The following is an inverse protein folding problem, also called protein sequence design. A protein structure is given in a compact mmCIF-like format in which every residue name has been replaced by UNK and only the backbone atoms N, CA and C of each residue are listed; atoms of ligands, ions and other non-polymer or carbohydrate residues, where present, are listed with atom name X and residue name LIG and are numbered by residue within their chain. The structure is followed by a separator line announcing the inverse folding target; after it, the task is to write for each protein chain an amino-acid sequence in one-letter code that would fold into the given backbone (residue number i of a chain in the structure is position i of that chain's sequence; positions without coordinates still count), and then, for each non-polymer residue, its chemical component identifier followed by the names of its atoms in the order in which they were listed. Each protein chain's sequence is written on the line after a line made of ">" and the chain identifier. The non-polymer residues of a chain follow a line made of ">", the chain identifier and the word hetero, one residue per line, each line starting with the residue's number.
data_IF_427740353788
#
_entry.id   IF_427740353788
#
_cell.length_a   1.000
_cell.length_b   1.000
_cell.length_c   1.000
_cell.angle_alpha   90.00
_cell.angle_beta   90.00
_cell.angle_gamma   90.00
#
_symmetry.space_group_name_H-M   'P 1'
#
loop_
_entity.id
_entity.type
_entity.pdbx_description
1 polymer ?
#
# COMPACT_ATOMS: atom_id res chain seq x y z
N UNK A 1 8.77 -31.26 -0.16
CA UNK A 1 8.03 -30.17 -0.67
C UNK A 1 7.68 -30.41 -2.18
N UNK A 2 6.45 -30.44 -2.17
CA UNK A 2 5.99 -31.01 -3.25
C UNK A 2 6.47 -30.15 -4.35
N UNK A 3 5.71 -29.92 -6.05
CA UNK A 3 6.62 -29.54 -7.12
C UNK A 3 5.77 -28.11 -7.07
N UNK A 4 4.99 -28.00 -6.53
CA UNK A 4 4.31 -26.73 -6.63
C UNK A 4 4.82 -26.28 -6.01
N UNK A 5 4.81 -26.22 -4.66
CA UNK A 5 5.57 -25.41 -3.58
C UNK A 5 7.11 -25.13 -4.04
N UNK A 6 7.79 -26.14 -4.67
CA UNK A 6 9.08 -25.75 -5.10
C UNK A 6 8.81 -24.79 -6.35
N UNK A 7 7.91 -24.65 -7.23
CA UNK A 7 8.25 -23.47 -8.33
C UNK A 7 7.51 -22.27 -7.30
N UNK A 8 6.80 -22.10 -6.73
CA UNK A 8 6.51 -20.94 -5.51
C UNK A 8 7.74 -20.42 -5.23
N UNK A 9 8.70 -21.29 -4.90
CA UNK A 9 9.51 -20.67 -3.57
C UNK A 9 10.55 -20.17 -4.67
N UNK A 10 11.04 -20.93 -6.16
CA UNK A 10 11.41 -20.62 -6.90
C UNK A 10 11.18 -18.94 -7.23
N UNK A 11 9.71 -19.08 -7.53
CA UNK A 11 9.17 -18.11 -8.17
C UNK A 11 9.11 -16.75 -7.24
N UNK A 12 9.18 -16.91 -5.98
CA UNK A 12 9.62 -16.07 -5.03
C UNK A 12 11.18 -15.47 -4.61
N UNK A 13 12.28 -16.11 -5.40
CA UNK A 13 13.12 -15.47 -5.46
C UNK A 13 13.78 -15.12 -6.88
N UNK A 14 13.36 -15.59 -8.15
CA UNK A 14 13.21 -15.43 -9.10
C UNK A 14 12.46 -13.71 -9.40
N UNK A 15 10.97 -13.16 -8.72
CA UNK A 15 10.81 -12.12 -8.41
C UNK A 15 11.14 -10.89 -7.80
N UNK A 16 12.04 -11.92 -6.51
CA UNK A 16 12.63 -10.48 -5.69
C UNK A 16 13.70 -10.31 -6.63
N UNK A 17 14.41 -10.69 -7.42
CA UNK A 17 15.50 -10.58 -8.22
C UNK A 17 15.09 -9.51 -9.14
N UNK A 18 14.09 -9.67 -9.64
CA UNK A 18 13.21 -8.51 -11.13
C UNK A 18 12.76 -7.14 -10.35
N UNK A 19 12.12 -7.16 -9.14
CA UNK A 19 11.52 -6.40 -8.30
C UNK A 19 12.30 -6.18 -7.01
N UNK A 20 13.13 -5.64 -6.95
CA UNK A 20 14.11 -5.21 -5.74
C UNK A 20 13.15 -4.55 -4.54
N UNK A 21 12.09 -3.52 -5.04
CA UNK A 21 11.26 -3.19 -3.87
C UNK A 21 10.36 -3.83 -3.41
N UNK A 22 9.95 -4.78 -4.19
CA UNK A 22 9.08 -5.48 -3.38
C UNK A 22 9.74 -6.47 -2.59
N UNK A 23 11.39 -7.36 -2.90
CA UNK A 23 12.19 -7.74 -2.04
C UNK A 23 12.38 -7.43 -0.83
N UNK A 24 12.67 -6.05 -0.69
CA UNK A 24 12.48 -4.87 0.12
C UNK A 24 11.51 -4.93 0.77
N UNK A 25 10.26 -4.90 0.78
CA UNK A 25 9.08 -4.89 1.45
C UNK A 25 8.57 -6.10 2.01
N UNK A 26 9.05 -6.92 1.61
CA UNK A 26 8.69 -8.87 1.93
C UNK A 26 9.81 -8.79 3.10
N UNK A 27 10.86 -8.18 2.73
CA UNK A 27 12.07 -9.04 4.10
C UNK A 27 13.09 -9.53 2.87
N UNK A 28 13.06 -9.88 1.95
CA UNK A 28 14.24 -10.46 1.64
C UNK A 28 15.37 -9.78 0.94
N UNK A 29 16.56 -10.51 1.89
CA UNK A 29 18.08 -9.61 1.52
C UNK A 29 18.65 -9.35 0.60
N UNK A 30 19.62 -9.15 0.38
CA UNK A 30 20.56 -8.84 -0.90
C UNK A 30 20.30 -7.51 -2.09
N UNK A 31 19.13 -7.42 -1.84
CA UNK A 31 18.41 -6.57 -2.88
C UNK A 31 18.76 -5.16 -2.44
N UNK A 32 19.42 -4.64 -1.40
CA UNK A 32 18.89 -2.98 -0.57
C UNK A 32 19.64 -2.24 -1.26
N UNK A 33 20.39 -2.18 -2.37
CA UNK A 33 20.82 -0.81 -3.24
C UNK A 33 20.27 -1.02 -4.26
N UNK A 34 19.26 -1.66 -4.52
CA UNK A 34 19.13 -2.07 -6.48
C UNK A 34 17.41 -1.37 -6.60
N UNK A 35 16.56 -0.55 -7.25
CA UNK A 35 15.13 -0.33 -7.60
C UNK A 35 14.39 -1.07 -8.51
N UNK A 36 15.36 -1.73 -9.17
CA UNK A 36 14.83 -2.64 -10.90
C UNK A 36 14.55 -2.04 -11.83
N UNK A 37 14.16 -2.72 -12.94
CA UNK A 37 13.84 -1.75 -14.44
C UNK A 37 12.75 -1.90 -14.68
N UNK A 38 11.95 0.02 -14.45
CA UNK A 38 11.36 0.29 -14.57
C UNK A 38 10.76 0.45 -16.48
N UNK A 39 12.02 0.31 -17.06
CA UNK A 39 11.73 0.57 -18.81
C UNK A 39 10.91 -0.79 -19.25
N UNK A 40 10.29 -0.70 -20.63
CA UNK A 40 9.76 -1.26 -21.34
C UNK A 40 10.32 -2.80 -21.24
N UNK A 41 11.58 -2.95 -21.18
CA UNK A 41 12.49 -4.17 -21.02
C UNK A 41 12.18 -4.56 -20.04
N UNK A 42 12.77 -4.25 -18.88
CA UNK A 42 12.43 -4.74 -17.31
C UNK A 42 10.54 -4.99 -17.21
N UNK A 43 9.61 -4.68 -17.80
CA UNK A 43 8.25 -5.16 -17.95
C UNK A 43 7.84 -6.30 -18.65
N UNK A 44 8.81 -6.26 -19.76
CA UNK A 44 8.83 -7.91 -20.70
C UNK A 44 9.31 -8.85 -19.88
N UNK A 45 10.61 -9.13 -18.98
CA UNK A 45 11.32 -9.55 -18.20
C UNK A 45 10.48 -10.17 -17.03
N UNK A 46 9.78 -9.44 -16.23
CA UNK A 46 8.55 -9.51 -15.55
C UNK A 46 7.65 -10.75 -16.57
N UNK A 47 7.09 -10.53 -17.36
CA UNK A 47 5.98 -10.99 -18.14
C UNK A 47 6.32 -12.41 -18.28
N UNK A 48 7.62 -12.49 -18.90
CA UNK A 48 8.20 -13.70 -19.14
C UNK A 48 8.50 -14.64 -18.17
N UNK A 49 9.03 -13.94 -17.28
CA UNK A 49 8.61 -14.97 -15.79
C UNK A 49 7.62 -15.38 -15.25
N UNK A 50 6.57 -14.56 -15.68
CA UNK A 50 5.70 -14.74 -14.89
C UNK A 50 4.62 -16.11 -16.54
N UNK A 51 4.89 -15.66 -17.53
CA UNK A 51 4.71 -17.24 -18.51
C UNK A 51 5.48 -18.23 -18.24
N UNK A 52 6.71 -18.15 -18.20
CA UNK A 52 7.16 -19.23 -17.24
C UNK A 52 6.84 -19.99 -16.39
N UNK A 53 6.56 -19.41 -15.03
CA UNK A 53 6.15 -20.38 -13.96
C UNK A 53 4.63 -20.64 -14.26
N UNK A 54 3.84 -19.73 -15.36
CA UNK A 54 2.32 -20.68 -15.55
C UNK A 54 2.54 -22.00 -16.11
N UNK A 55 3.32 -21.94 -17.09
CA UNK A 55 3.72 -23.15 -17.87
C UNK A 55 3.98 -24.15 -17.18
N UNK A 56 5.40 -24.71 -16.11
CA UNK A 56 5.86 -25.07 -14.90
C UNK A 56 4.20 -25.37 -14.16
N UNK A 57 3.59 -24.39 -13.73
CA UNK A 57 2.63 -24.59 -12.85
C UNK A 57 1.13 -25.84 -13.39
N UNK A 58 1.34 -25.56 -14.49
CA UNK A 58 0.58 -26.41 -15.49
C UNK A 58 0.37 -27.72 -15.71
N UNK A 59 1.69 -28.09 -15.60
CA UNK A 59 1.99 -29.78 -15.84
C UNK A 59 2.62 -30.22 -14.33
N UNK A 60 2.67 -29.04 -13.19
CA UNK A 60 2.86 -29.88 -11.93
C UNK A 60 2.08 -31.08 -11.88
N UNK A 61 2.60 -32.09 -10.74
CA UNK A 61 1.24 -32.73 -10.59
C UNK A 61 0.99 -32.10 -8.96
N UNK A 62 -0.52 -32.86 -8.99
CA UNK A 62 -0.98 -32.11 -7.47
C UNK A 62 -1.06 -33.54 -6.32
N UNK A 63 0.00 -33.48 -5.58
CA UNK A 63 -0.45 -34.50 -4.38
C UNK A 63 -0.79 -34.20 -3.65
N UNK A 64 -1.68 -33.37 -2.93
CA UNK A 64 -2.62 -33.16 -2.48
C UNK A 64 -3.49 -32.09 -2.60
N UNK A 65 -4.31 -31.47 -1.46
CA UNK A 65 -5.77 -30.58 -1.59
C UNK A 65 -4.79 -28.73 -1.44
N UNK A 66 -3.76 -29.10 -0.50
CA UNK A 66 -2.91 -27.68 -0.66
C UNK A 66 -1.97 -27.14 -1.50
N UNK A 67 -1.14 -28.32 -2.54
CA UNK A 67 -1.04 -27.89 -4.19
C UNK A 67 -2.35 -27.71 -4.96
N UNK A 68 -3.20 -28.15 -4.95
CA UNK A 68 -4.19 -27.61 -5.52
C UNK A 68 -4.74 -26.30 -5.77
N UNK A 69 -4.52 -25.83 -3.94
CA UNK A 69 -5.38 -24.05 -3.76
C UNK A 69 -3.76 -23.42 -4.32
N UNK A 70 -2.69 -23.54 -3.55
CA UNK A 70 -1.77 -22.91 -4.02
C UNK A 70 -1.34 -22.86 -5.35
N UNK A 71 -1.28 -23.98 -6.42
CA UNK A 71 -1.66 -23.77 -7.76
C UNK A 71 -2.91 -22.65 -8.46
N UNK A 72 -4.27 -22.89 -7.97
CA UNK A 72 -5.50 -22.05 -7.85
C UNK A 72 -5.01 -20.79 -8.03
N UNK A 73 -4.89 -20.23 -6.88
CA UNK A 73 -3.91 -18.92 -6.16
C UNK A 73 -3.49 -18.55 -7.08
N UNK A 74 -2.28 -18.96 -7.35
CA UNK A 74 -0.66 -18.38 -8.29
C UNK A 74 -1.80 -18.19 -9.70
N UNK A 75 -2.13 -19.61 -10.25
CA UNK A 75 -2.47 -19.45 -11.66
C UNK A 75 -3.22 -17.91 -12.04
N UNK A 76 -4.34 -18.09 -10.89
CA UNK A 76 -5.52 -16.79 -10.99
C UNK A 76 -4.21 -15.57 -10.70
N UNK A 77 -3.91 -14.87 -9.87
CA UNK A 77 -2.53 -14.31 -10.08
C UNK A 77 -2.30 -13.68 -10.89
N UNK A 78 -1.10 -14.46 -11.26
CA UNK A 78 0.09 -14.85 -12.22
C UNK A 78 -0.90 -14.30 -13.80
N UNK A 79 -2.15 -15.04 -14.14
CA UNK A 79 -2.86 -15.08 -15.60
C UNK A 79 -3.08 -13.21 -15.23
N UNK A 80 -3.49 -13.30 -14.39
CA UNK A 80 -4.86 -11.40 -14.25
C UNK A 80 -3.27 -10.47 -14.60
N UNK A 81 -2.64 -10.67 -14.44
CA UNK A 81 -0.81 -10.29 -13.97
C UNK A 81 -0.94 -9.81 -16.04
N UNK A 82 -0.59 -11.18 -16.46
CA UNK A 82 -0.09 -11.27 -17.87
C UNK A 82 -0.93 -10.48 -18.88
N UNK A 83 -2.70 -10.72 -17.90
CA UNK A 83 -3.78 -10.24 -19.19
C UNK A 83 -3.12 -8.59 -18.91
N UNK A 84 -3.22 -7.88 -17.55
CA UNK A 84 -2.94 -7.05 -17.85
C UNK A 84 -1.44 -5.98 -18.66
N UNK A 85 -0.49 -7.02 -18.30
CA UNK A 85 0.67 -6.54 -19.17
C UNK A 85 0.13 -7.21 -20.93
N UNK A 86 -0.58 -7.88 -20.77
CA UNK A 86 -0.85 -7.84 -22.42
C UNK A 86 -1.75 -6.53 -23.31
N UNK A 87 -2.30 -6.56 -22.28
CA UNK A 87 -3.32 -5.08 -22.58
C UNK A 87 -3.01 -3.68 -22.55
N UNK A 88 -0.88 -3.87 -22.51
CA UNK A 88 -0.02 -2.93 -21.77
C UNK A 88 -0.66 -1.66 -21.02
N UNK A 89 -1.24 -2.41 -19.91
CA UNK A 89 -1.27 -1.42 -18.52
C UNK A 89 -0.33 -0.79 -18.04
N UNK A 90 1.07 -1.16 -17.94
CA UNK A 90 2.28 -1.05 -17.41
C UNK A 90 2.55 0.23 -18.02
N UNK A 91 2.22 0.13 -19.86
CA UNK A 91 2.84 1.64 -20.28
C UNK A 91 1.74 3.05 -20.14
N UNK A 92 1.09 2.76 -18.91
CA UNK A 92 -0.02 4.24 -18.79
C UNK A 92 -0.64 4.14 -17.27
N UNK A 93 0.45 3.27 -16.16
CA UNK A 93 0.36 2.89 -15.40
C UNK A 93 0.74 4.18 -14.25
N UNK A 94 0.24 5.35 -14.34
CA UNK A 94 0.48 6.74 -13.70
C UNK A 94 -0.90 7.07 -12.62
N UNK A 95 -0.78 6.80 -11.49
CA UNK A 95 -1.83 7.73 -10.92
C UNK A 95 -1.11 8.06 -9.30
N UNK A 96 -1.90 9.22 -8.54
CA UNK A 96 -1.45 9.62 -7.46
C UNK A 96 -1.64 8.85 -6.44
N UNK A 97 -1.94 7.64 -6.44
CA UNK A 97 -1.89 6.37 -5.42
C UNK A 97 -0.64 5.38 -5.20
N UNK A 98 -0.60 4.59 -6.18
CA UNK A 98 0.35 3.94 -6.48
C UNK A 98 0.89 3.71 -7.93
N UNK A 99 2.09 4.22 -8.58
CA UNK A 99 2.45 4.30 -9.38
C UNK A 99 4.02 3.67 -9.45
N UNK A 100 4.69 3.61 -10.37
CA UNK A 100 6.11 3.66 -10.36
C UNK A 100 7.30 4.76 -9.60
N UNK A 101 6.61 5.68 -9.93
CA UNK A 101 7.22 6.80 -9.00
C UNK A 101 7.22 7.13 -7.41
N UNK A 102 5.86 6.41 -6.97
CA UNK A 102 5.61 6.57 -5.66
C UNK A 102 6.53 5.33 -4.56
N UNK A 103 6.56 4.30 -5.33
CA UNK A 103 6.84 3.18 -5.08
C UNK A 103 8.65 3.11 -5.12
N UNK A 104 9.30 3.86 -6.33
CA UNK A 104 10.60 4.21 -5.73
C UNK A 104 10.93 5.30 -4.84
N UNK A 105 9.86 6.01 -4.58
CA UNK A 105 10.26 6.70 -3.29
C UNK A 105 9.91 6.28 -1.45
N UNK A 106 8.53 5.20 -1.62
CA UNK A 106 8.32 4.86 -0.51
C UNK A 106 8.95 3.73 -0.29
N UNK A 107 9.78 2.74 -0.79
CA UNK A 107 11.17 1.62 -0.61
C UNK A 107 11.92 2.52 0.37
N UNK A 108 12.52 3.68 0.35
CA UNK A 108 13.06 4.23 1.44
C UNK A 108 12.72 3.82 3.14
N UNK A 109 11.27 4.06 2.66
CA UNK A 109 10.24 4.23 4.55
C UNK A 109 10.62 3.00 4.94
N UNK A 110 10.70 1.58 4.28
CA UNK A 110 11.09 0.25 4.49
C UNK A 110 12.49 0.12 5.31
N UNK A 111 13.38 0.65 4.73
CA UNK A 111 15.38 0.53 4.71
C UNK A 111 15.50 0.90 6.34
N UNK A 112 16.06 0.14 7.27
CA UNK A 112 16.43 0.31 8.26
C UNK A 112 17.91 1.47 8.71
N UNK A 113 17.67 2.13 9.51
CA UNK A 113 18.54 3.22 10.01
C UNK A 113 19.10 3.29 11.02
N UNK A 114 19.82 1.96 11.47
CA UNK A 114 20.72 1.50 12.60
C UNK A 114 21.96 1.53 12.73
N UNK A 115 22.01 1.17 11.28
CA UNK A 115 24.07 0.49 11.13
C UNK A 115 24.55 1.54 9.73
N UNK A 116 25.54 1.63 9.98
CA UNK A 116 26.89 2.56 8.84
C UNK A 116 26.29 1.66 7.25
N UNK A 117 26.44 0.29 7.63
CA UNK A 117 26.33 -0.34 6.08
C UNK A 117 24.92 0.01 5.32
N UNK A 118 23.58 -0.02 6.49
CA UNK A 118 22.50 0.28 6.36
C UNK A 118 22.40 1.64 6.10
N UNK A 119 23.03 2.76 6.12
CA UNK A 119 22.44 4.02 5.76
C UNK A 119 23.77 3.85 4.55
N UNK A 120 24.54 3.66 4.41
CA UNK A 120 25.24 3.15 2.84
C UNK A 120 23.97 2.43 1.89
N UNK A 121 23.62 1.37 2.08
CA UNK A 121 22.17 1.07 1.35
C UNK A 121 21.48 2.22 0.68
N UNK A 122 21.09 2.97 1.75
CA UNK A 122 20.46 4.13 1.71
C UNK A 122 20.47 5.10 0.50
N UNK A 123 22.38 5.20 0.28
CA UNK A 123 23.03 6.51 -0.35
C UNK A 123 23.22 5.45 -1.48
N UNK A 124 23.05 4.47 -2.00
CA UNK A 124 23.62 3.90 -3.29
C UNK A 124 22.02 4.01 -3.80
N UNK A 125 20.70 3.39 -2.93
CA UNK A 125 19.77 3.20 -3.40
C UNK A 125 19.08 4.70 -4.00
N UNK A 126 19.22 5.86 -3.39
CA UNK A 126 19.14 6.77 -3.95
C UNK A 126 19.72 7.67 -5.20
N UNK A 127 21.04 7.49 -4.91
CA UNK A 127 21.87 7.23 -6.60
C UNK A 127 21.58 6.69 -7.42
N UNK A 128 20.47 5.70 -7.44
CA UNK A 128 20.06 4.58 -8.69
C UNK A 128 18.86 5.35 -8.89
N UNK A 129 18.03 6.39 -8.32
CA UNK A 129 16.57 6.88 -8.15
C UNK A 129 16.55 7.45 -10.11
N UNK A 130 17.52 8.09 -10.66
CA UNK A 130 18.05 8.65 -12.14
C UNK A 130 17.42 7.69 -13.01
N UNK A 131 17.74 6.51 -12.77
CA UNK A 131 18.14 5.60 -13.73
C UNK A 131 16.79 4.79 -13.64
N UNK A 132 16.17 4.53 -12.29
CA UNK A 132 14.51 4.12 -12.13
C UNK A 132 13.47 4.96 -12.77
N UNK A 133 13.86 6.28 -12.53
CA UNK A 133 12.52 7.57 -13.07
C UNK A 133 13.19 7.52 -14.70
N UNK A 134 14.10 7.15 -15.21
CA UNK A 134 14.30 7.29 -16.67
C UNK A 134 14.23 6.08 -17.40
N UNK A 135 14.00 5.65 -17.24
CA UNK A 135 13.46 3.66 -17.30
C UNK A 135 12.08 4.06 -17.41
N UNK A 136 11.43 4.49 -16.25
CA UNK A 136 9.36 4.95 -16.42
C UNK A 136 9.35 5.84 -17.14
N UNK A 137 10.33 6.77 -17.44
CA UNK A 137 9.65 7.90 -18.43
C UNK A 137 10.05 6.89 -20.14
N UNK A 138 10.61 6.25 -20.39
CA UNK A 138 10.49 5.42 -21.53
C UNK A 138 9.26 4.81 -21.84
N UNK A 139 9.01 3.65 -20.69
CA UNK A 139 8.05 3.06 -20.93
C UNK A 139 6.61 3.89 -20.92
N UNK A 140 6.69 5.28 -20.22
CA UNK A 140 5.47 6.54 -20.39
C UNK A 140 5.24 7.38 -21.76
N UNK A 141 6.75 7.31 -22.48
CA UNK A 141 6.67 7.42 -23.64
C UNK A 141 6.27 6.64 -24.46
N UNK A 142 6.53 5.22 -24.55
CA UNK A 142 6.07 4.33 -25.23
C UNK A 142 4.44 4.34 -25.22
N UNK A 143 4.10 4.50 -23.91
CA UNK A 143 2.89 4.28 -23.88
C UNK A 143 2.28 5.03 -24.99
N UNK A 144 2.57 6.62 -24.62
CA UNK A 144 1.99 7.86 -25.86
C UNK A 144 2.03 7.67 -27.11
N UNK A 145 3.52 6.85 -27.59
CA UNK A 145 3.28 6.60 -28.47
C UNK A 145 1.98 5.20 -29.41
N UNK A 146 1.22 4.68 -28.61
CA UNK A 146 0.36 3.59 -28.70
C UNK A 146 -0.87 4.14 -28.01
N UNK A 147 -0.48 5.29 -27.70
CA UNK A 147 -2.02 5.95 -27.22
C UNK A 147 -2.63 4.94 -26.12
N UNK A 148 -1.20 4.48 -25.35
CA UNK A 148 -2.16 4.24 -24.39
C UNK A 148 -1.43 5.09 -22.82
N UNK A 149 -2.28 6.16 -22.56
CA UNK A 149 -1.98 7.32 -21.81
C UNK A 149 -3.21 6.84 -20.49
N UNK A 150 -2.53 7.65 -19.10
CA UNK A 150 -3.09 8.19 -18.49
C UNK A 150 -3.61 9.48 -18.57
N UNK A 151 -4.81 9.77 -17.57
CA UNK A 151 -5.08 11.15 -17.60
C UNK A 151 -4.90 12.44 -17.64
N UNK A 152 -5.88 13.54 -17.62
CA UNK A 152 -5.16 14.68 -17.19
C UNK A 152 -5.05 15.20 -15.69
N UNK A 153 -5.84 14.37 -14.60
CA UNK A 153 -5.89 14.84 -13.36
C UNK A 153 -4.91 13.68 -13.18
N UNK A 154 -4.80 12.84 -13.01
CA UNK A 154 -3.80 11.90 -12.71
C UNK A 154 -2.13 12.59 -13.09
N UNK A 155 -1.85 12.81 -14.31
CA UNK A 155 -0.48 13.31 -14.44
C UNK A 155 -0.64 14.72 -13.72
N UNK A 156 -1.64 15.34 -14.01
CA UNK A 156 -0.97 16.96 -12.95
C UNK A 156 -1.15 16.38 -11.74
N UNK A 157 -1.45 15.76 -10.91
CA UNK A 157 -1.54 14.97 -9.26
C UNK A 157 0.13 14.73 -9.14
N UNK A 158 0.64 13.75 -10.31
CA UNK A 158 1.81 13.14 -10.41
C UNK A 158 3.10 14.20 -10.21
N UNK A 159 3.01 15.43 -11.08
CA UNK A 159 3.83 16.15 -11.80
C UNK A 159 3.60 16.89 -10.08
N UNK A 160 2.52 17.29 -9.64
CA UNK A 160 2.73 17.85 -8.75
C UNK A 160 3.10 17.21 -6.84
N UNK A 161 2.84 15.99 -7.06
CA UNK A 161 3.78 15.29 -5.73
C UNK A 161 5.28 14.84 -6.35
N UNK A 162 5.80 14.90 -7.36
CA UNK A 162 7.14 14.73 -7.96
C UNK A 162 7.20 16.18 -7.43
N UNK A 163 7.03 17.26 -7.99
CA UNK A 163 7.30 18.78 -7.38
C UNK A 163 8.32 19.44 -5.96
N UNK A 164 6.82 18.42 -5.19
CA UNK A 164 6.95 18.53 -3.68
C UNK A 164 7.94 17.58 -3.19
N UNK A 165 8.24 16.31 -3.84
CA UNK A 165 9.41 15.27 -3.34
C UNK A 165 10.73 16.07 -3.60
N UNK A 166 10.76 16.76 -4.88
CA UNK A 166 12.05 17.32 -5.21
C UNK A 166 12.52 18.83 -4.73
N UNK A 167 11.27 19.49 -3.67
CA UNK A 167 11.64 20.82 -2.92
C UNK A 167 11.47 22.40 -4.04
N UNK A 168 10.41 21.64 -5.03
CA UNK A 168 10.36 23.00 -6.27
C UNK A 168 9.58 23.73 -6.01
N UNK A 169 8.77 23.85 -4.44
CA UNK A 169 8.13 24.11 -3.75
C UNK A 169 8.28 25.17 -2.58
N UNK A 170 7.46 25.65 -1.78
CA UNK A 170 7.80 26.66 -0.57
C UNK A 170 8.60 24.84 0.04
N UNK A 171 8.17 24.01 0.26
CA UNK A 171 8.72 23.28 1.73
C UNK A 171 10.02 22.66 0.84
N UNK A 172 11.10 21.71 2.31
CA UNK A 172 12.11 21.40 1.15
C UNK A 172 11.69 20.01 0.90
N UNK A 173 12.50 19.83 0.24
CA UNK A 173 13.09 18.48 -0.46
C UNK A 173 12.28 17.49 0.78
N UNK A 174 11.40 16.54 0.39
CA UNK A 174 10.88 15.18 1.00
C UNK A 174 12.67 14.38 1.02
N UNK A 175 13.57 14.21 0.46
CA UNK A 175 14.71 13.69 0.71
C UNK A 175 15.98 14.20 1.47
N UNK A 176 15.72 15.30 1.25
CA UNK A 176 16.45 16.06 3.13
C UNK A 176 16.60 16.07 3.76
N UNK A 177 15.32 14.89 4.66
CA UNK A 177 14.95 14.16 5.45
C UNK A 177 15.91 13.38 5.86
N UNK A 178 16.16 12.24 4.66
CA UNK A 178 17.30 11.20 4.91
C UNK A 178 19.36 11.81 5.68
N UNK A 179 19.24 13.15 5.39
CA UNK A 179 20.87 13.80 6.04
C UNK A 179 20.28 14.33 7.15
N UNK A 180 18.77 14.54 7.48
CA UNK A 180 18.61 14.83 9.12
C UNK A 180 18.61 14.09 9.97
N UNK A 181 18.06 12.90 9.36
CA UNK A 181 17.72 11.48 9.98
C UNK A 181 19.41 11.09 10.50
N UNK A 182 20.49 11.19 9.42
CA UNK A 182 21.36 10.62 9.85
C UNK A 182 22.23 11.68 10.79
N UNK A 183 22.52 12.68 10.61
CA UNK A 183 22.66 13.69 11.41
C UNK A 183 22.48 13.81 13.17
N UNK A 184 21.47 13.01 12.83
CA UNK A 184 20.39 13.05 13.84
C UNK A 184 21.24 11.81 15.02
N UNK A 185 21.42 10.97 14.36
CA UNK A 185 21.72 9.24 15.00
C UNK A 185 22.82 9.60 15.37
N UNK A 186 23.66 8.51 16.33
CA UNK A 186 24.67 8.57 17.03
C UNK A 186 25.38 8.15 15.93
N UNK A 187 26.00 7.59 14.87
CA UNK A 187 26.53 6.54 13.82
C UNK A 187 27.17 8.26 13.18
N UNK A 188 28.27 8.09 12.42
CA UNK A 188 29.35 9.11 12.41
C UNK A 188 29.71 7.94 11.13
N UNK A 189 30.30 8.62 10.05
CA UNK A 189 30.78 8.51 8.86
C UNK A 189 31.05 9.62 7.80
N UNK A 190 32.13 9.85 7.51
CA UNK A 190 32.17 11.21 6.85
C UNK A 190 31.83 10.69 5.30
N UNK A 191 32.56 9.33 4.92
CA UNK A 191 32.08 8.72 3.84
C UNK A 191 30.27 8.75 3.56
N UNK A 192 30.14 7.88 4.24
CA UNK A 192 28.15 7.73 4.03
C UNK A 192 27.50 9.34 4.12
N UNK A 193 28.24 10.55 5.07
CA UNK A 193 27.43 11.64 4.96
C UNK A 193 27.83 11.91 3.35
N UNK A 194 29.02 12.07 2.66
CA UNK A 194 29.21 12.34 1.30
C UNK A 194 28.18 11.86 0.65
N UNK A 195 28.19 10.47 0.81
CA UNK A 195 27.57 9.59 -0.51
C UNK A 195 26.11 9.54 -0.34
N UNK A 196 25.24 9.94 0.77
CA UNK A 196 24.08 10.58 1.28
C UNK A 196 23.62 11.88 0.41
N UNK A 197 24.47 12.95 0.76
CA UNK A 197 24.37 13.97 -0.23
C UNK A 197 24.55 13.96 -1.62
N UNK A 198 25.34 12.85 -2.17
CA UNK A 198 25.14 12.80 -3.55
C UNK A 198 23.77 11.99 -3.81
N UNK A 199 23.65 11.25 -3.64
CA UNK A 199 22.30 10.35 -3.60
C UNK A 199 21.20 11.14 -3.34
N UNK A 200 20.91 12.26 -2.34
CA UNK A 200 19.89 13.05 -1.95
C UNK A 200 19.81 13.85 -3.37
N UNK A 201 21.36 14.58 -4.04
CA UNK A 201 21.46 15.84 -4.62
C UNK A 201 20.71 15.20 -6.28
N UNK A 202 21.21 13.48 -6.63
CA UNK A 202 20.06 13.35 -7.15
C UNK A 202 18.82 12.47 -7.65
N UNK A 203 18.32 12.13 -6.46
CA UNK A 203 17.34 11.99 -6.25
C UNK A 203 16.17 12.91 -6.67
N UNK A 204 16.71 14.64 -5.60
CA UNK A 204 16.04 15.86 -6.10
C UNK A 204 15.54 16.08 -7.64
N UNK A 205 17.08 16.27 -8.43
CA UNK A 205 17.07 16.42 -9.74
C UNK A 205 16.00 15.58 -10.19
N UNK A 206 16.22 13.87 -9.89
CA UNK A 206 15.36 13.31 -10.83
C UNK A 206 13.98 13.34 -10.72
N UNK A 207 13.47 13.54 -9.81
CA UNK A 207 12.18 14.15 -9.35
C UNK A 207 11.60 15.18 -9.86
N UNK A 208 12.64 16.06 -9.87
CA UNK A 208 12.02 17.49 -10.70
C UNK A 208 12.22 17.75 -12.30
N UNK A 209 13.12 16.66 -12.95
CA UNK A 209 12.86 16.50 -13.95
C UNK A 209 11.95 15.58 -14.09
N UNK A 210 11.67 14.57 -13.82
CA UNK A 210 10.34 13.74 -13.88
C UNK A 210 8.89 14.43 -13.46
N UNK A 211 8.77 15.96 -12.82
CA UNK A 211 7.79 16.91 -12.78
C UNK A 211 7.74 17.64 -14.05
N UNK A 212 8.73 17.77 -14.50
CA UNK A 212 8.94 18.88 -16.17
C UNK A 212 9.12 17.66 -17.28
N UNK A 213 9.13 16.45 -17.29
CA UNK A 213 8.83 15.66 -18.30
C UNK A 213 6.94 15.53 -18.21
N UNK A 214 6.31 15.31 -16.75
CA UNK A 214 5.00 15.40 -16.69
C UNK A 214 4.41 16.11 -17.55
N UNK A 215 4.91 17.44 -17.03
CA UNK A 215 4.21 18.88 -17.61
C UNK A 215 4.54 18.90 -18.59
N UNK A 216 5.41 19.22 -19.57
CA UNK A 216 5.62 19.75 -20.36
C UNK A 216 5.50 18.71 -21.86
N UNK A 217 5.73 17.50 -21.53
CA UNK A 217 5.77 16.12 -22.10
C UNK A 217 4.73 15.33 -22.46
N UNK A 218 4.26 15.06 -21.52
CA UNK A 218 3.37 13.65 -21.34
C UNK A 218 1.67 14.04 -21.18
N UNK A 219 1.98 15.44 -20.59
CA UNK A 219 0.18 16.00 -20.33
C UNK A 219 -0.51 16.61 -21.65
N UNK A 220 0.40 17.18 -22.83
CA UNK A 220 0.11 17.09 -24.18
C UNK A 220 0.00 16.36 -24.75
N UNK A 221 -0.42 14.67 -24.56
CA UNK A 221 -1.16 13.81 -25.14
C UNK A 221 -2.01 12.88 -23.75
N UNK A 222 -1.92 13.30 -23.12
CA UNK A 222 -3.39 12.66 -21.80
C UNK A 222 -4.71 12.91 -22.37
N UNK A 223 -4.89 11.61 -20.91
CA UNK A 223 -6.75 11.74 -22.01
C UNK A 223 -7.39 12.54 -21.04
N UNK A 224 -8.30 13.27 -21.55
CA UNK A 224 -9.30 14.09 -20.75
C UNK A 224 -10.43 13.42 -19.87
N UNK A 225 -10.62 11.75 -20.24
CA UNK A 225 -11.86 11.37 -19.74
C UNK A 225 -11.02 10.57 -18.57
N UNK A 226 -11.65 10.80 -17.49
CA UNK A 226 -11.59 10.26 -16.61
C UNK A 226 -11.48 8.49 -16.42
N UNK A 227 -12.91 8.20 -17.26
CA UNK A 227 -13.06 6.41 -17.31
C UNK A 227 -12.53 5.93 -18.21
N UNK A 228 -11.95 4.70 -17.39
CA UNK A 228 -10.92 4.23 -18.01
C UNK A 228 -11.74 2.80 -19.24
N UNK A 229 -13.02 2.79 -19.02
CA UNK A 229 -13.68 1.73 -19.72
C UNK A 229 -13.77 0.47 -19.56
N UNK A 230 -14.85 -0.29 -19.73
CA UNK A 230 -15.18 -1.35 -19.90
C UNK A 230 -14.32 -2.24 -19.43
N UNK A 231 -13.59 -2.41 -20.52
CA UNK A 231 -12.36 -3.83 -21.13
C UNK A 231 -11.42 -3.35 -19.76
N UNK A 232 -10.78 -2.25 -19.50
CA UNK A 232 -9.43 -2.19 -18.58
C UNK A 232 -10.38 -2.26 -17.10
N UNK A 233 -11.65 -1.74 -17.23
CA UNK A 233 -12.06 -1.85 -15.19
C UNK A 233 -12.14 -3.17 -15.09
N UNK A 234 -12.72 -4.08 -16.15
CA UNK A 234 -12.92 -5.82 -15.94
C UNK A 234 -11.85 -6.35 -15.31
N UNK A 235 -10.68 -5.91 -15.73
CA UNK A 235 -9.14 -6.55 -15.43
C UNK A 235 -8.86 -5.93 -13.91
N UNK A 236 -8.89 -4.48 -14.09
CA UNK A 236 -8.27 -4.41 -12.89
C UNK A 236 -9.10 -5.02 -11.54
N UNK A 237 -10.93 -5.02 -11.88
CA UNK A 237 -11.54 -5.68 -11.09
C UNK A 237 -11.08 -6.83 -10.66
N UNK A 238 -11.00 -8.06 -11.50
CA UNK A 238 -10.24 -8.81 -11.17
C UNK A 238 -9.31 -8.84 -10.40
N UNK A 239 -8.24 -8.04 -10.81
CA UNK A 239 -6.74 -8.25 -9.89
C UNK A 239 -6.98 -8.03 -8.96
N UNK A 240 -8.10 -6.60 -8.08
CA UNK A 240 -8.50 -6.33 -6.92
C UNK A 240 -9.52 -7.47 -6.01
N UNK A 241 -9.95 -8.49 -6.79
CA UNK A 241 -11.11 -8.81 -6.52
C UNK A 241 -11.18 -10.44 -6.35
N UNK A 242 -10.41 -10.73 -6.93
CA UNK A 242 -9.78 -12.26 -6.97
C UNK A 242 -10.58 -13.22 -8.17
N UNK A 243 -11.96 -12.51 -8.38
CA UNK A 243 -12.67 -13.08 -9.63
C UNK A 243 -13.59 -12.04 -10.30
N UNK A 244 -13.82 -12.92 -11.67
CA UNK A 244 -14.73 -12.45 -12.37
C UNK A 244 -16.29 -11.55 -12.68
N UNK A 245 -16.08 -10.23 -12.18
CA UNK A 245 -17.58 -9.54 -11.89
C UNK A 245 -18.75 -9.50 -12.50
N UNK A 246 -19.93 -9.43 -12.74
CA UNK A 246 -20.20 -8.86 -13.26
C UNK A 246 -21.04 -7.27 -13.31
N UNK A 247 -20.01 -6.68 -13.88
CA UNK A 247 -19.75 -5.25 -13.75
C UNK A 247 -21.24 -4.26 -13.58
N UNK A 248 -22.58 -4.52 -14.26
CA UNK A 248 -23.52 -3.75 -14.37
C UNK A 248 -24.14 -4.35 -13.37
N UNK A 249 -24.63 -5.49 -12.72
CA UNK A 249 -25.10 -6.17 -11.64
C UNK A 249 -24.52 -6.00 -10.63
N UNK A 250 -23.09 -5.81 -10.12
CA UNK A 250 -22.24 -5.51 -9.24
C UNK A 250 -22.82 -3.99 -8.98
N UNK A 251 -23.07 -2.98 -10.04
CA UNK A 251 -23.23 -1.27 -9.62
C UNK A 251 -24.41 -1.34 -9.23
N UNK A 252 -25.12 -2.41 -9.78
CA UNK A 252 -27.01 -2.61 -9.04
C UNK A 252 -26.64 -2.44 -8.04
N UNK A 253 -25.97 -3.82 -7.37
CA UNK A 253 -26.11 -3.95 -6.24
C UNK A 253 -25.82 -3.13 -5.01
N UNK A 254 -25.05 -2.33 -5.54
CA UNK A 254 -24.16 -1.48 -4.85
C UNK A 254 -25.12 -0.03 -4.32
N UNK A 255 -25.89 -0.11 -5.58
CA UNK A 255 -26.61 0.97 -5.21
C UNK A 255 -28.35 0.85 -4.05
N UNK A 256 -28.66 -0.67 -4.40
CA UNK A 256 -29.45 -1.10 -3.41
C UNK A 256 -29.02 -1.35 -1.72
N UNK A 257 -27.82 -1.74 -2.09
CA UNK A 257 -26.88 -1.88 -0.42
C UNK A 257 -26.85 -0.32 0.32
N UNK A 258 -26.11 0.74 -0.60
CA UNK A 258 -26.32 2.06 -0.28
C UNK A 258 -27.78 2.63 0.32
N UNK A 259 -28.99 2.33 -0.37
CA UNK A 259 -30.36 2.58 0.14
C UNK A 259 -30.96 1.82 1.23
N UNK A 260 -30.43 0.42 1.50
CA UNK A 260 -30.28 -0.09 2.63
C UNK A 260 -29.60 0.45 3.99
N UNK A 261 -28.36 0.70 3.24
CA UNK A 261 -27.66 1.04 4.45
C UNK A 261 -28.38 2.45 5.19
N UNK A 262 -28.60 3.05 4.13
CA UNK A 262 -28.83 4.54 4.45
C UNK A 262 -30.52 4.28 5.59
N UNK A 263 -31.18 3.48 5.10
CA UNK A 263 -32.48 3.37 5.78
C UNK A 263 -31.99 2.76 7.17
N UNK A 264 -30.80 1.39 7.48
CA UNK A 264 -30.30 1.39 8.69
C UNK A 264 -30.31 2.43 9.44
N UNK A 265 -29.07 3.19 8.89
CA UNK A 265 -28.70 4.89 9.72
C UNK A 265 -29.80 5.76 10.05
N UNK A 266 -31.46 5.40 9.35
CA UNK A 266 -32.38 6.02 9.63
C UNK A 266 -32.99 5.75 11.01
N UNK A 267 -32.99 4.47 10.88
CA UNK A 267 -33.72 3.59 11.96
C UNK A 267 -32.99 3.94 13.00
N UNK A 268 -31.78 3.91 12.88
CA UNK A 268 -30.78 4.04 13.78
C UNK A 268 -30.47 5.12 14.63
N UNK A 269 -30.85 6.28 13.71
CA UNK A 269 -30.97 8.11 14.45
C UNK A 269 -31.69 8.18 15.10
N UNK A 270 -33.03 7.34 14.89
CA UNK A 270 -34.31 7.19 15.85
C UNK A 270 -34.37 6.66 17.20
N UNK A 271 -33.37 5.83 17.09
CA UNK A 271 -33.24 4.97 18.51
C UNK A 271 -32.30 6.26 19.51
N UNK A 272 -31.36 6.77 18.27
CA UNK A 272 -30.33 7.26 19.43
C UNK A 272 -31.11 8.70 19.77
N UNK A 273 -31.75 9.43 18.85
CA UNK A 273 -32.04 10.43 19.24
C UNK A 273 -33.75 10.38 18.60
N UNK A 274 -35.12 10.15 19.69
CA UNK A 274 -36.44 10.19 19.11
C UNK A 274 -36.79 11.49 18.31
N UNK A 275 -37.31 10.84 16.88
CA UNK A 275 -38.07 12.87 16.55
C UNK A 275 -36.28 13.09 15.61
N UNK A 276 -35.09 12.99 15.79
CA UNK A 276 -33.86 13.44 15.16
C UNK A 276 -33.36 13.01 13.84
N UNK A 277 -32.54 13.33 12.71
CA UNK A 277 -32.22 12.40 11.72
C UNK A 277 -30.93 12.23 11.78
N UNK A 278 -30.38 11.69 10.81
CA UNK A 278 -29.18 11.02 11.03
C UNK A 278 -28.36 12.05 11.49
N UNK A 279 -27.99 13.57 10.56
CA UNK A 279 -27.02 14.74 11.01
C UNK A 279 -26.89 14.92 12.33
N UNK A 280 -28.36 15.03 12.78
CA UNK A 280 -28.82 15.11 14.07
C UNK A 280 -28.51 14.40 15.35
N UNK A 281 -28.19 12.98 14.88
CA UNK A 281 -28.37 11.92 15.88
C UNK A 281 -26.27 11.93 15.63
N UNK A 282 -25.61 12.36 14.34
CA UNK A 282 -24.06 12.46 14.56
C UNK A 282 -23.70 13.35 15.02
N UNK A 283 -24.21 14.57 15.13
CA UNK A 283 -23.87 15.52 15.86
C UNK A 283 -23.66 15.65 17.44
N UNK A 284 -24.84 14.81 17.99
CA UNK A 284 -25.04 14.72 19.31
C UNK A 284 -24.14 13.07 19.77
N UNK A 285 -24.08 12.49 18.72
CA UNK A 285 -22.52 11.10 18.88
C UNK A 285 -21.04 11.95 19.11
N UNK A 286 -21.13 12.98 18.53
CA UNK A 286 -19.90 13.63 18.16
C UNK A 286 -19.55 14.83 19.30
N UNK A 287 -20.36 15.30 19.94
CA UNK A 287 -20.25 16.34 20.66
C UNK A 287 -20.68 15.83 22.24
N UNK A 288 -21.25 14.94 22.46
CA UNK A 288 -22.14 14.44 23.66
C UNK A 288 -20.73 13.80 24.76
N UNK A 289 -19.76 14.65 25.92
CA UNK A 289 -18.63 14.73 26.32
C UNK A 289 -19.30 12.97 27.15
N UNK A 290 -20.50 12.46 27.22
CA UNK A 290 -20.80 11.02 27.91
C UNK A 290 -19.99 9.82 26.86
N UNK A 291 -19.93 10.34 25.89
CA UNK A 291 -19.81 9.28 24.44
C UNK A 291 -18.15 9.73 23.90
N UNK A 292 -17.37 10.61 24.44
CA UNK A 292 -16.45 10.38 24.30
C UNK A 292 -15.02 10.32 25.27
N UNK A 293 -13.87 9.84 24.83
CA UNK A 293 -12.58 10.12 25.78
C UNK A 293 -12.04 11.17 25.52
N UNK A 294 -10.92 11.45 26.71
CA UNK A 294 -10.00 12.37 26.83
C UNK A 294 -9.23 12.17 26.88
N UNK A 295 -8.54 12.76 26.25
CA UNK A 295 -6.58 12.18 26.69
C UNK A 295 -6.23 11.21 26.12
N UNK A 296 -5.31 11.11 24.99
CA UNK A 296 -4.82 10.13 24.17
C UNK A 296 -4.50 8.77 25.24
N UNK A 297 -4.52 8.75 26.68
CA UNK A 297 -3.68 7.23 26.95
C UNK A 297 -4.99 7.14 27.48
N UNK A 298 -6.16 7.73 28.23
CA UNK A 298 -7.08 7.19 28.23
C UNK A 298 -7.64 6.74 27.11
N UNK A 299 -7.95 7.16 25.80
CA UNK A 299 -8.35 6.55 25.21
C UNK A 299 -7.43 5.24 24.30
N UNK A 300 -6.08 5.15 24.71
CA UNK A 300 -5.64 3.90 23.83
C UNK A 300 -5.96 2.64 25.01
N UNK A 301 -5.91 3.02 26.19
CA UNK A 301 -6.16 2.35 27.20
C UNK A 301 -8.06 1.33 26.69
N UNK A 302 -8.40 2.19 26.34
CA UNK A 302 -9.84 2.19 25.82
C UNK A 302 -10.29 1.30 24.69
N UNK A 303 -9.41 1.59 23.81
CA UNK A 303 -9.21 0.91 22.36
C UNK A 303 -8.17 -0.85 22.46
N UNK A 304 -7.18 -1.00 23.97
CA UNK A 304 -7.01 -2.29 24.56
C UNK A 304 -8.09 -3.04 24.94
N UNK A 305 -8.85 -2.54 26.07
CA UNK A 305 -9.52 -3.21 26.70
C UNK A 305 -10.76 -3.64 25.54
N UNK A 306 -11.02 -2.67 24.51
CA UNK A 306 -12.14 -3.69 23.24
C UNK A 306 -11.60 -4.85 22.76
N UNK A 307 -10.48 -4.63 22.21
CA UNK A 307 -9.49 -5.45 21.85
C UNK A 307 -9.27 -7.01 22.54
N UNK A 308 -9.16 -6.69 24.04
CA UNK A 308 -8.90 -8.14 24.89
C UNK A 308 -10.18 -8.32 24.92
N UNK A 309 -11.07 -7.50 25.63
CA UNK A 309 -12.50 -8.29 25.59
C UNK A 309 -12.91 -8.91 24.18
N UNK A 310 -13.08 -8.63 23.02
CA UNK A 310 -13.41 -9.06 22.23
C UNK A 310 -12.83 -10.43 21.10
N UNK A 311 -11.49 -10.79 21.72
CA UNK A 311 -10.43 -12.06 21.85
C UNK A 311 -11.30 -13.00 22.81
N UNK A 312 -11.87 -12.54 23.82
CA UNK A 312 -12.51 -12.94 24.73
C UNK A 312 -14.04 -13.73 24.81
N UNK A 313 -14.45 -12.69 24.09
CA UNK A 313 -15.84 -12.75 23.64
C UNK A 313 -16.26 -13.87 22.70
N UNK A 314 -15.27 -13.83 21.68
CA UNK A 314 -15.09 -14.59 20.13
C UNK A 314 -14.40 -15.56 20.75
N UNK A 315 -12.87 -16.12 21.15
CA UNK A 315 -12.59 -17.49 21.56
C UNK A 315 -13.71 -18.54 21.96
N UNK A 316 -13.56 -19.22 21.42
CA UNK A 316 -13.68 -20.54 21.57
C UNK A 316 -15.82 -20.84 21.17
N UNK A 317 -16.19 -19.44 20.78
CA UNK A 317 -17.68 -19.70 20.10
C UNK A 317 -17.53 -19.37 19.18
N UNK A 318 -16.44 -18.30 18.10
CA UNK A 318 -16.77 -18.17 16.67
C UNK A 318 -15.20 -18.51 16.27
N UNK A 319 -14.28 -18.35 17.09
CA UNK A 319 -12.96 -18.93 16.45
C UNK A 319 -12.69 -19.58 17.63
N UNK A 320 -11.11 -20.41 16.72
CA UNK A 320 -10.12 -21.05 17.90
C UNK A 320 -8.88 -20.04 17.74
N UNK A 321 -8.87 -19.58 18.58
CA UNK A 321 -7.83 -18.67 19.01
C UNK A 321 -6.24 -18.93 19.27
N UNK A 322 -5.21 -19.32 18.40
CA UNK A 322 -4.13 -19.80 18.89
C UNK A 322 -3.44 -18.76 19.91
N UNK A 323 -2.68 -18.87 21.06
CA UNK A 323 -2.18 -18.21 22.73
C UNK A 323 -1.50 -16.99 21.67
N UNK A 324 -0.30 -16.85 20.64
CA UNK A 324 -0.06 -16.11 20.37
C UNK A 324 -0.14 -14.69 19.47
N UNK A 325 -1.67 -15.21 19.16
CA UNK A 325 -2.68 -14.49 18.77
C UNK A 325 -3.49 -14.14 19.19
N UNK A 326 -3.87 -14.32 20.45
CA UNK A 326 -4.19 -13.52 21.29
C UNK A 326 -3.90 -11.91 22.11
N UNK A 327 -2.63 -11.88 21.44
CA UNK A 327 -1.75 -10.56 22.07
C UNK A 327 -1.73 -9.85 20.85
N UNK A 328 -2.50 -8.64 20.97
CA UNK A 328 -2.32 -7.55 20.13
C UNK A 328 -2.14 -6.52 20.86
N UNK A 329 -1.40 -5.24 20.38
CA UNK A 329 -1.23 -4.11 21.27
C UNK A 329 -1.70 -2.82 20.64
N UNK A 330 -2.55 -2.08 21.63
CA UNK A 330 -2.82 -0.55 21.25
C UNK A 330 -2.00 0.32 21.24
N UNK A 331 -1.74 1.14 20.03
CA UNK A 331 -0.89 1.88 19.66
C UNK A 331 -0.75 3.72 19.59
N UNK A 332 -0.57 4.73 19.70
CA UNK A 332 -0.70 5.72 19.16
C UNK A 332 0.33 5.88 18.16
N UNK A 333 0.01 6.22 16.96
CA UNK A 333 0.85 6.46 16.08
C UNK A 333 1.66 7.45 16.21
N UNK A 334 3.09 7.46 15.28
CA UNK A 334 4.00 8.42 15.90
C UNK A 334 3.00 9.48 15.17
N UNK A 335 3.76 11.39 15.09
CA UNK A 335 3.40 11.79 14.34
C UNK A 335 4.26 11.91 12.69
N UNK A 336 3.31 12.41 12.25
CA UNK A 336 4.17 12.66 10.14
C UNK A 336 3.42 11.56 9.30
N UNK A 337 2.80 10.02 9.79
CA UNK A 337 2.01 9.44 8.94
C UNK A 337 0.68 9.87 8.61
N UNK A 338 -0.15 8.62 7.82
CA UNK A 338 -1.17 8.90 7.41
C UNK A 338 -1.99 8.99 8.80
N UNK A 339 -3.33 9.90 8.57
CA UNK A 339 -4.39 9.92 9.34
C UNK A 339 -5.34 9.26 9.68
N UNK A 340 -4.77 7.63 8.93
CA UNK A 340 -6.33 6.34 8.85
C UNK A 340 -5.30 5.33 10.08
N UNK A 341 -6.04 5.11 10.96
CA UNK A 341 -5.80 3.67 11.62
C UNK A 341 -5.24 2.34 11.14
N UNK A 342 -4.56 1.90 11.30
CA UNK A 342 -3.87 1.16 10.67
C UNK A 342 -3.00 -0.24 11.69
N UNK A 343 -3.37 -1.60 10.89
CA UNK A 343 -2.86 -2.41 11.46
C UNK A 343 -1.19 -2.91 11.05
N UNK A 344 -0.70 -3.09 11.93
CA UNK A 344 0.87 -3.87 11.42
C UNK A 344 0.90 -5.89 12.41
N UNK A 345 1.53 -6.52 11.32
CA UNK A 345 1.38 -7.58 11.34
C UNK A 345 2.28 -8.22 12.46
N UNK A 346 2.10 -9.05 13.46
CA UNK A 346 2.75 -9.97 14.34
C UNK A 346 4.16 -10.20 13.32
N UNK A 347 5.25 -10.33 14.25
CA UNK A 347 6.62 -10.84 13.66
C UNK A 347 6.12 -12.52 13.45
N UNK A 348 7.21 -13.29 12.21
CA UNK A 348 7.07 -14.39 11.85
C UNK A 348 7.19 -15.19 13.13
N UNK A 349 8.12 -15.44 14.03
CA UNK A 349 8.40 -15.78 15.46
C UNK A 349 7.05 -15.35 16.51
N UNK A 350 6.12 -14.79 16.60
CA UNK A 350 5.72 -13.96 17.10
C UNK A 350 6.08 -13.15 18.33
N UNK A 351 7.57 -12.60 18.53
CA UNK A 351 8.46 -11.94 19.32
C UNK A 351 7.54 -10.63 19.27
N UNK A 352 7.46 -10.10 18.25
CA UNK A 352 6.35 -9.20 18.28
C UNK A 352 5.09 -9.01 17.56
N UNK A 353 3.86 -8.78 18.80
CA UNK A 353 2.44 -8.69 18.58
C UNK A 353 1.89 -7.99 17.13
N UNK A 354 0.75 -8.72 16.97
CA UNK A 354 0.25 -7.54 16.12
C UNK A 354 0.10 -6.22 16.62
N UNK A 355 -0.13 -5.18 16.22
CA UNK A 355 -0.20 -3.77 16.63
C UNK A 355 -1.09 -3.23 15.67
N UNK A 356 -2.39 -2.47 16.12
CA UNK A 356 -3.13 -1.10 15.56
C UNK A 356 -2.19 0.07 16.29
N UNK A 357 -2.92 1.22 15.43
CA UNK A 357 -1.62 2.59 15.79
C UNK A 357 -2.90 3.35 15.30
N UNK A 358 -2.84 4.52 15.92
CA UNK A 358 -4.15 4.78 15.94
C UNK A 358 -3.64 6.92 15.81
N UNK A 359 -3.44 7.17 14.40
CA UNK A 359 -3.31 8.39 14.17
C UNK A 359 -3.95 9.39 14.67
N UNK A 360 -3.70 10.03 15.89
CA UNK A 360 -4.56 10.89 16.83
C UNK A 360 -4.76 12.71 15.84
N UNK A 361 -3.96 13.06 14.65
CA UNK A 361 -4.02 13.92 14.36
C UNK A 361 -3.78 15.53 14.78
N UNK A 362 -3.16 15.64 16.56
CA UNK A 362 -3.51 15.93 17.28
C UNK A 362 -4.62 16.52 18.33
N UNK A 363 -5.69 15.70 17.84
CA UNK A 363 -6.83 15.15 18.74
C UNK A 363 -6.42 15.34 20.10
N UNK A 364 -7.14 15.61 21.19
CA UNK A 364 -7.15 15.91 22.62
C UNK A 364 -8.61 14.74 22.96
N UNK A 365 -9.43 14.71 22.05
CA UNK A 365 -10.86 13.93 22.22
C UNK A 365 -11.27 13.11 21.25
N UNK A 366 -12.06 11.99 21.59
CA UNK A 366 -12.13 11.07 20.85
C UNK A 366 -13.63 10.65 21.04
N UNK A 367 -14.55 11.10 20.06
CA UNK A 367 -16.02 10.56 20.29
C UNK A 367 -15.97 9.02 19.87
N UNK A 368 -16.66 7.83 20.45
CA UNK A 368 -16.24 6.96 20.57
C UNK A 368 -17.52 5.87 19.25
N UNK A 369 -17.90 6.69 19.18
CA UNK A 369 -19.57 6.24 18.09
C UNK A 369 -18.61 5.71 16.84
N UNK A 370 -17.70 6.32 16.02
CA UNK A 370 -16.86 5.92 14.90
C UNK A 370 -15.87 4.86 14.84
N UNK A 371 -15.20 5.19 16.26
CA UNK A 371 -14.10 4.56 16.95
C UNK A 371 -14.04 2.71 16.82
N UNK A 372 -14.96 2.54 17.20
CA UNK A 372 -15.53 0.73 17.42
C UNK A 372 -15.62 0.05 16.46
N UNK A 373 -16.00 0.74 15.48
CA UNK A 373 -16.02 -0.37 13.98
C UNK A 373 -14.63 -0.70 13.38
N UNK A 374 -14.06 0.97 13.47
CA UNK A 374 -12.34 0.90 12.71
C UNK A 374 -11.67 -0.24 13.71
N UNK A 375 -11.79 -0.04 14.93
CA UNK A 375 -11.20 -0.99 15.88
C UNK A 375 -10.91 -2.50 15.53
N UNK A 376 -12.27 -2.59 15.31
CA UNK A 376 -12.70 -3.87 14.63
C UNK A 376 -12.33 -4.81 13.24
N UNK A 377 -12.48 -3.47 12.21
CA UNK A 377 -11.65 -3.67 11.37
C UNK A 377 -9.95 -3.58 11.13
N UNK A 378 -9.52 -2.82 11.95
CA UNK A 378 -8.10 -2.72 11.82
C UNK A 378 -7.77 -3.96 12.87
N UNK A 379 -8.07 -4.05 14.15
CA UNK A 379 -8.11 -4.86 14.85
C UNK A 379 -8.33 -6.61 14.95
N UNK A 380 -9.54 -6.77 16.15
CA UNK A 380 -10.03 -8.44 16.04
C UNK A 380 -11.43 -7.81 15.79
N UNK A 381 -12.17 -8.72 15.14
CA UNK A 381 -11.79 -9.61 14.48
C UNK A 381 -11.64 -9.65 12.94
N UNK A 382 -10.94 -8.15 13.25
CA UNK A 382 -10.57 -8.14 11.79
C UNK A 382 -9.02 -8.68 11.02
N UNK A 383 -8.50 -7.27 10.67
CA UNK A 383 -6.82 -7.55 10.13
C UNK A 383 -6.24 -8.29 11.08
N UNK A 384 -6.46 -8.71 12.25
CA UNK A 384 -5.48 -9.36 12.91
C UNK A 384 -5.71 -10.67 13.18
N UNK A 385 -7.26 -11.10 12.93
CA UNK A 385 -7.34 -12.47 12.99
C UNK A 385 -7.00 -13.28 11.48
N UNK A 386 -7.07 -12.46 10.72
CA UNK A 386 -6.96 -12.86 9.02
C UNK A 386 -5.46 -12.59 8.98
N UNK A 387 -4.79 -11.65 9.12
CA UNK A 387 -3.18 -11.77 9.13
C UNK A 387 -2.10 -12.13 9.88
#
# INVERSE_FOLDING_TARGET
>A
MTRVYDISNEFVERIAALNPIAATSLGVPGYETTLGDFSPAGAEANAQLARNTLNELNVAPLENDSDRRAKEVMVEDISADLESHDRGEHFRRLNILHSPMQSIRMVFDHMPKVSIEEWSNIAIRLSNIPEALSGYEETLREGARRDLVSTVRQTKGCADQARIWSGSTDNPSFFLNYMSDFEASELKSATVKSDLQKGICAAINAYGKFSEFLTSEYLLCADQSDGVGKDRYSIAAREYNGINLELLETYEWGWEQLRWVESEMAITAGKILPGGDIDSAKELLESDPKRSIEGQDAFRHWMQELQDRTIDELDGTHFEIAEPVRKIEAMIAPPGGALAMYYTRPSGDFSRPGRTWYPTGGKTRFPLWGEVSIAYHEGVPGHHFQI
#
